data_IF_819446205187
#
_entry.id   IF_819446205187
#
_cell.length_a   1.000
_cell.length_b   1.000
_cell.length_c   1.000
_cell.angle_alpha   90.00
_cell.angle_beta   90.00
_cell.angle_gamma   90.00
#
_symmetry.space_group_name_H-M   'P 1'
#
loop_
_entity.id
_entity.type
_entity.pdbx_description
1 polymer ?
#
# COMPACT_ATOMS: atom_id res chain seq x y z
N UNK A 1 24.10 19.80 -13.80
CA UNK A 1 23.43 18.10 -13.64
C UNK A 1 23.71 17.87 -12.10
N UNK A 2 22.79 17.75 -11.11
CA UNK A 2 22.86 17.39 -9.85
C UNK A 2 23.69 15.89 -9.76
N UNK A 3 24.50 15.44 -9.22
CA UNK A 3 24.82 13.94 -9.44
C UNK A 3 23.85 13.39 -9.00
N UNK A 4 23.88 12.07 -10.07
CA UNK A 4 22.58 11.31 -9.65
C UNK A 4 22.90 10.14 -8.51
N UNK A 5 22.04 10.70 -7.97
CA UNK A 5 22.07 9.44 -6.16
C UNK A 5 22.16 8.43 -6.60
N UNK A 6 23.20 7.52 -5.93
CA UNK A 6 22.80 6.05 -5.90
C UNK A 6 21.52 5.93 -5.87
N UNK A 7 20.30 6.15 -5.20
CA UNK A 7 19.13 5.82 -5.10
C UNK A 7 18.67 6.11 -6.15
N UNK A 8 18.65 6.53 -7.33
CA UNK A 8 18.00 6.93 -8.46
C UNK A 8 17.63 5.30 -8.82
N UNK A 9 18.64 4.74 -9.20
CA UNK A 9 18.09 3.17 -10.02
C UNK A 9 17.22 2.52 -9.09
N UNK A 10 17.25 2.42 -7.83
CA UNK A 10 16.23 1.56 -7.08
C UNK A 10 15.03 1.85 -6.63
N UNK A 11 14.89 3.60 -6.89
CA UNK A 11 13.28 3.93 -7.07
C UNK A 11 12.97 3.77 -8.63
N UNK A 12 13.66 4.18 -9.52
CA UNK A 12 13.18 3.54 -10.87
C UNK A 12 12.55 1.84 -10.90
N UNK A 13 13.82 1.49 -10.61
CA UNK A 13 13.26 -0.45 -9.99
C UNK A 13 11.89 -0.62 -9.26
N UNK A 14 11.99 0.37 -8.02
CA UNK A 14 10.51 0.25 -7.59
C UNK A 14 9.50 0.39 -8.47
N UNK A 15 9.27 1.62 -8.72
CA UNK A 15 8.24 2.40 -9.72
C UNK A 15 8.05 1.46 -11.11
N UNK A 16 8.88 0.78 -11.52
CA UNK A 16 8.51 -0.32 -12.55
C UNK A 16 7.72 -1.67 -11.85
N UNK A 17 8.22 -1.63 -11.10
CA UNK A 17 7.59 -2.87 -9.98
C UNK A 17 5.83 -2.71 -9.83
N UNK A 18 6.03 -1.49 -9.17
CA UNK A 18 5.01 -0.90 -8.68
C UNK A 18 3.77 -0.67 -9.79
N UNK A 19 4.53 -0.35 -10.98
CA UNK A 19 3.99 0.16 -12.36
C UNK A 19 3.24 -1.18 -12.91
N UNK A 20 4.22 -2.39 -12.68
CA UNK A 20 3.64 -3.82 -13.15
C UNK A 20 2.30 -4.10 -12.40
N UNK A 21 2.82 -3.81 -10.96
CA UNK A 21 1.44 -4.41 -10.09
C UNK A 21 0.06 -3.76 -10.54
N UNK A 22 -0.07 -2.63 -10.75
CA UNK A 22 -0.93 -1.67 -11.49
C UNK A 22 -1.36 -2.05 -12.61
N UNK A 23 -0.88 -2.22 -13.46
CA UNK A 23 -0.90 -2.81 -14.97
C UNK A 23 -1.92 -4.41 -14.90
N UNK A 24 -1.08 -5.16 -13.87
CA UNK A 24 -1.88 -6.56 -13.66
C UNK A 24 -3.52 -6.18 -13.07
N UNK A 25 -3.34 -5.96 -12.27
CA UNK A 25 -5.05 -5.48 -11.58
C UNK A 25 -5.42 -4.82 -12.89
N UNK A 26 -4.98 -4.20 -13.27
CA UNK A 26 -6.12 -3.31 -14.24
C UNK A 26 -6.29 -3.92 -15.20
N UNK A 27 -5.67 -5.15 -16.23
CA UNK A 27 -6.39 -6.15 -17.20
C UNK A 27 -7.30 -6.93 -16.63
N UNK A 28 -6.98 -7.69 -14.79
CA UNK A 28 -7.72 -8.36 -14.59
C UNK A 28 -9.15 -7.57 -14.34
N UNK A 29 -9.32 -6.66 -13.80
CA UNK A 29 -10.46 -5.54 -13.43
C UNK A 29 -11.25 -5.40 -14.87
N UNK A 30 -10.78 -5.40 -15.56
CA UNK A 30 -10.84 -4.68 -16.93
C UNK A 30 -11.47 -6.14 -17.77
N UNK A 31 -10.82 -7.04 -17.55
CA UNK A 31 -11.75 -8.66 -17.94
C UNK A 31 -12.93 -8.84 -17.38
N UNK A 32 -13.07 -8.69 -16.24
CA UNK A 32 -14.02 -8.79 -15.17
C UNK A 32 -15.16 -8.11 -15.59
N UNK A 33 -15.04 -6.59 -15.56
CA UNK A 33 -15.82 -6.01 -16.46
C UNK A 33 -16.77 -6.12 -17.82
N UNK A 34 -15.77 -6.72 -18.61
CA UNK A 34 -15.97 -6.64 -19.88
C UNK A 34 -16.56 -8.09 -19.67
N UNK A 35 -16.71 -9.04 -19.01
CA UNK A 35 -17.80 -10.36 -18.58
C UNK A 35 -18.81 -10.37 -18.20
N UNK A 36 -18.91 -9.22 -17.14
CA UNK A 36 -19.78 -9.08 -16.54
C UNK A 36 -21.57 -8.58 -17.11
N UNK A 37 -22.48 -8.43 -16.61
CA UNK A 37 -23.60 -8.66 -17.05
C UNK A 37 -24.52 -7.05 -17.52
N UNK A 38 -23.46 -6.44 -17.59
CA UNK A 38 -23.38 -4.69 -17.54
C UNK A 38 -23.97 -4.66 -18.92
N UNK A 39 -24.54 -3.01 -18.93
CA UNK A 39 -24.58 -2.86 -20.21
C UNK A 39 -23.44 -2.35 -20.64
N UNK A 40 -23.63 -2.06 -22.12
CA UNK A 40 -22.31 -2.02 -23.45
C UNK A 40 -21.45 -0.20 -22.39
N UNK A 41 -22.40 0.79 -22.40
CA UNK A 41 -22.40 2.07 -22.08
C UNK A 41 -21.76 2.05 -20.76
N UNK A 42 -22.56 1.06 -19.33
CA UNK A 42 -21.66 0.73 -17.98
C UNK A 42 -21.00 0.36 -18.07
N UNK A 43 -20.30 -0.77 -18.98
CA UNK A 43 -18.70 -1.41 -18.86
C UNK A 43 -17.91 -0.37 -19.25
N UNK A 44 -18.30 0.53 -20.16
CA UNK A 44 -17.03 1.52 -20.53
C UNK A 44 -17.30 2.87 -20.10
N UNK A 45 -17.94 3.01 -18.86
CA UNK A 45 -18.03 4.28 -17.88
C UNK A 45 -16.77 3.35 -16.65
N UNK A 46 -17.52 2.07 -16.86
CA UNK A 46 -16.65 1.26 -15.48
C UNK A 46 -14.63 1.52 -15.90
N UNK A 47 -14.41 1.14 -17.03
CA UNK A 47 -13.43 0.55 -17.75
C UNK A 47 -13.09 2.20 -17.79
N UNK A 48 -13.44 3.61 -18.31
CA UNK A 48 -12.77 4.67 -18.40
C UNK A 48 -12.33 4.98 -16.32
N UNK A 49 -13.25 4.81 -15.79
CA UNK A 49 -13.24 5.73 -14.26
C UNK A 49 -11.87 4.77 -13.52
N UNK A 50 -12.08 3.70 -14.02
CA UNK A 50 -10.92 2.86 -13.35
C UNK A 50 -9.65 3.19 -14.47
N UNK A 51 -9.27 3.72 -15.49
CA UNK A 51 -8.23 3.78 -16.07
C UNK A 51 -7.96 5.56 -15.51
N UNK A 52 -9.03 6.65 -15.27
CA UNK A 52 -8.61 7.71 -14.48
C UNK A 52 -7.75 7.33 -13.28
N UNK A 53 -8.77 6.68 -12.56
CA UNK A 53 -8.03 6.07 -10.91
C UNK A 53 -6.55 5.97 -11.15
N UNK A 54 -6.66 4.87 -12.23
CA UNK A 54 -5.02 4.20 -12.25
C UNK A 54 -4.21 5.22 -12.65
N UNK A 55 -4.60 6.15 -13.12
CA UNK A 55 -3.63 7.65 -14.11
C UNK A 55 -3.53 8.30 -12.93
N UNK A 56 -4.24 8.16 -12.03
CA UNK A 56 -4.55 10.09 -10.87
C UNK A 56 -3.07 9.02 -9.64
N UNK A 57 -3.41 7.83 -9.30
CA UNK A 57 -2.35 7.07 -8.54
C UNK A 57 -0.58 7.32 -8.92
N UNK A 58 -0.93 7.38 -10.43
CA UNK A 58 0.75 8.00 -10.89
C UNK A 58 1.47 9.40 -9.93
N UNK A 59 0.08 9.98 -9.98
CA UNK A 59 0.48 11.65 -9.94
C UNK A 59 1.79 12.07 -8.84
N UNK A 60 1.76 10.85 -7.39
CA UNK A 60 2.84 11.04 -6.59
C UNK A 60 3.82 10.42 -6.90
N UNK A 61 4.12 9.49 -7.59
CA UNK A 61 5.22 8.83 -8.22
C UNK A 61 6.04 10.23 -9.18
N UNK A 62 5.25 10.60 -10.31
CA UNK A 62 5.38 11.64 -11.53
C UNK A 62 6.14 12.83 -9.94
N UNK A 63 4.84 13.12 -9.36
CA UNK A 63 5.61 14.12 -8.29
C UNK A 63 7.04 13.92 -7.58
N UNK A 64 7.26 13.29 -7.41
CA UNK A 64 8.87 12.65 -6.42
C UNK A 64 9.69 13.00 -7.58
N UNK A 65 9.63 12.45 -8.73
CA UNK A 65 11.00 12.94 -10.09
C UNK A 65 10.85 14.19 -10.31
N UNK A 66 9.68 14.94 -10.05
CA UNK A 66 9.92 17.10 -10.64
C UNK A 66 10.30 17.34 -9.55
N UNK A 67 9.85 17.08 -8.47
CA UNK A 67 11.00 17.86 -7.01
C UNK A 67 9.63 18.55 -6.13
N UNK A 68 9.85 19.37 -5.37
CA UNK A 68 9.09 20.38 -4.43
C UNK A 68 8.03 21.32 -4.86
N UNK A 69 7.84 20.92 -6.20
CA UNK A 69 7.24 22.74 -6.77
C UNK A 69 6.20 22.71 -5.76
N UNK A 70 5.46 23.78 -5.40
CA UNK A 70 4.50 24.02 -4.55
C UNK A 70 2.86 23.48 -5.11
N UNK A 71 2.65 23.47 -6.06
CA UNK A 71 1.19 22.40 -7.20
C UNK A 71 1.79 21.23 -6.67
N UNK A 72 2.84 20.56 -6.55
CA UNK A 72 3.48 19.13 -6.81
C UNK A 72 2.86 19.00 -5.07
N UNK A 73 3.33 19.69 -4.48
CA UNK A 73 3.20 19.44 -2.80
C UNK A 73 1.66 19.71 -2.07
N UNK A 74 1.22 20.21 -2.86
CA UNK A 74 -0.64 20.46 -2.75
C UNK A 74 -1.62 19.08 -2.74
N UNK A 75 -0.50 18.37 -4.20
CA UNK A 75 -1.42 17.24 -5.04
C UNK A 75 -0.56 15.73 -3.94
N UNK A 76 0.43 16.04 -3.70
CA UNK A 76 1.12 14.68 -2.66
C UNK A 76 -0.03 14.95 -1.39
N UNK A 77 0.00 16.04 -0.54
CA UNK A 77 -0.68 16.14 0.40
C UNK A 77 -2.13 15.54 0.60
N UNK A 78 -2.43 15.71 -0.79
CA UNK A 78 -4.05 15.15 -1.10
C UNK A 78 -4.18 13.91 -1.17
N UNK A 79 -3.37 13.16 -2.48
CA UNK A 79 -3.02 12.16 -2.38
C UNK A 79 -2.11 11.08 -1.38
N UNK A 80 -1.38 11.64 -0.71
CA UNK A 80 -0.39 11.02 -0.02
C UNK A 80 -0.93 9.71 0.67
N UNK A 81 -2.07 9.64 1.48
CA UNK A 81 -3.03 8.59 1.77
C UNK A 81 -3.41 7.64 0.94
N UNK A 82 -4.56 7.82 0.26
CA UNK A 82 -5.04 7.18 -1.03
C UNK A 82 -4.09 6.37 -2.05
N UNK A 83 -2.70 7.30 -2.11
CA UNK A 83 -1.81 6.19 -3.09
C UNK A 83 -1.03 5.56 -2.07
N UNK A 84 -0.81 5.41 -0.78
CA UNK A 84 -0.28 4.62 -0.02
C UNK A 84 -1.11 3.07 0.33
N UNK A 85 -2.50 3.73 0.56
CA UNK A 85 -3.25 2.36 1.02
C UNK A 85 -3.70 1.87 -0.64
N UNK A 86 -3.41 2.56 -2.01
CA UNK A 86 -3.75 1.88 -3.42
C UNK A 86 -2.36 1.50 -3.16
N UNK A 87 -1.05 1.51 -3.48
CA UNK A 87 0.54 0.89 -3.78
C UNK A 87 0.72 -0.01 -2.72
N UNK A 88 0.40 -0.24 -1.44
CA UNK A 88 0.41 -1.22 -0.83
C UNK A 88 -0.40 -2.38 -0.46
N UNK A 89 -1.99 -2.20 -0.95
CA UNK A 89 -2.92 -2.91 -1.12
C UNK A 89 -3.13 -3.25 -2.23
N UNK A 90 -2.68 -2.79 -3.14
CA UNK A 90 -2.18 -3.18 -4.72
C UNK A 90 -1.66 -4.53 -5.14
N UNK A 91 -0.22 -4.40 -3.93
CA UNK A 91 0.74 -5.23 -4.12
C UNK A 91 0.19 -6.59 -3.48
N UNK A 92 -0.30 -6.77 -1.92
CA UNK A 92 -1.12 -7.94 -1.63
C UNK A 92 -1.96 -8.23 -2.05
N UNK A 93 -2.72 -7.47 -3.07
CA UNK A 93 -3.78 -8.05 -3.56
C UNK A 93 -3.71 -9.10 -5.03
N UNK A 94 -2.55 -7.80 -5.67
CA UNK A 94 -1.87 -8.40 -7.17
C UNK A 94 -0.83 -10.25 -6.36
N UNK A 95 -0.18 -10.16 -5.58
CA UNK A 95 0.44 -11.33 -4.68
C UNK A 95 -0.61 -12.37 -4.60
N UNK A 96 -1.84 -12.05 -3.88
CA UNK A 96 -3.05 -13.15 -3.69
C UNK A 96 -3.57 -13.61 -4.94
N UNK A 97 -4.08 -12.88 -6.05
CA UNK A 97 -4.29 -12.88 -7.84
C UNK A 97 -3.47 -13.74 -8.56
N UNK A 98 -2.41 -13.26 -8.18
CA UNK A 98 -1.08 -13.85 -8.89
C UNK A 98 -0.99 -15.29 -8.60
N UNK A 99 -1.02 -15.60 -7.52
CA UNK A 99 -0.87 -16.82 -6.37
C UNK A 99 -1.91 -17.93 -6.76
N UNK A 100 -2.82 -17.23 -6.96
CA UNK A 100 -4.39 -17.95 -7.34
C UNK A 100 -4.11 -18.42 -9.10
N UNK A 101 -3.35 -17.26 -10.09
CA UNK A 101 -3.64 -17.83 -11.17
C UNK A 101 -2.51 -18.87 -11.15
N UNK A 102 -1.47 -18.72 -10.74
CA UNK A 102 -0.44 -19.75 -10.57
C UNK A 102 -1.26 -20.93 -10.67
N UNK A 103 -1.54 -21.23 -9.39
CA UNK A 103 -2.28 -22.70 -9.28
C UNK A 103 -3.42 -22.96 -10.29
N UNK A 104 -4.31 -22.22 -10.40
CA UNK A 104 -4.71 -22.71 -11.28
C UNK A 104 -4.26 -22.86 -12.74
N UNK A 105 -3.53 -22.21 -13.29
CA UNK A 105 -2.31 -22.96 -14.27
C UNK A 105 -1.83 -24.62 -14.33
N UNK A 106 -1.44 -24.80 -13.09
CA UNK A 106 -0.62 -25.90 -13.07
C UNK A 106 -1.89 -26.94 -12.98
N UNK A 107 -2.85 -26.65 -11.78
CA UNK A 107 -4.09 -27.39 -11.59
C UNK A 107 -4.61 -27.80 -13.26
N UNK A 108 -5.00 -26.58 -14.26
CA UNK A 108 -5.16 -26.94 -15.69
C UNK A 108 -4.15 -27.83 -16.35
N UNK A 109 -3.30 -28.05 -16.11
CA UNK A 109 -2.03 -28.85 -16.40
C UNK A 109 -1.88 -30.68 -16.47
N UNK A 110 -2.56 -30.31 -15.00
CA UNK A 110 -2.22 -31.83 -14.12
C UNK A 110 -3.42 -32.16 -14.88
N UNK A 111 -4.69 -31.55 -14.80
CA UNK A 111 -5.77 -31.79 -15.41
C UNK A 111 -6.06 -32.52 -16.69
N UNK A 112 -5.53 -31.77 -17.53
CA UNK A 112 -5.49 -32.18 -19.18
C UNK A 112 -4.64 -33.30 -19.02
N UNK A 113 -3.29 -33.37 -18.35
CA UNK A 113 -2.99 -34.82 -18.79
C UNK A 113 -3.08 -36.29 -18.17
N UNK A 114 -4.54 -35.80 -17.31
CA UNK A 114 -5.25 -37.14 -16.85
C UNK A 114 -6.33 -37.72 -17.16
N UNK A 115 -7.06 -37.00 -18.45
CA UNK A 115 -7.89 -36.93 -19.18
C UNK A 115 -9.34 -36.99 -18.51
N UNK A 116 -9.50 -36.67 -17.20
CA UNK A 116 -10.17 -36.27 -15.90
C UNK A 116 -11.30 -35.15 -16.43
N UNK A 117 -12.32 -35.65 -16.98
CA UNK A 117 -13.51 -34.47 -17.08
C UNK A 117 -14.59 -34.88 -16.06
N UNK A 118 -14.11 -34.40 -15.08
CA UNK A 118 -15.11 -34.61 -13.71
C UNK A 118 -16.06 -33.41 -13.76
N UNK A 119 -17.86 -33.37 -13.73
CA UNK A 119 -18.93 -32.46 -13.68
C UNK A 119 -18.39 -31.28 -12.96
N UNK A 120 -18.04 -29.51 -13.93
CA UNK A 120 -17.70 -28.92 -13.00
C UNK A 120 -18.99 -28.24 -12.26
N UNK A 121 -18.94 -28.32 -10.66
CA UNK A 121 -20.21 -27.94 -9.89
C UNK A 121 -20.07 -26.33 -10.31
N UNK A 122 -21.20 -25.80 -11.06
CA UNK A 122 -21.03 -24.03 -11.41
C UNK A 122 -20.86 -23.02 -9.98
N UNK A 123 -21.89 -23.54 -9.13
CA UNK A 123 -22.60 -22.74 -8.00
C UNK A 123 -21.39 -22.98 -6.57
N UNK A 124 -20.56 -23.98 -6.54
CA UNK A 124 -19.63 -23.88 -5.25
C UNK A 124 -18.13 -23.45 -6.58
N UNK A 125 -18.01 -23.45 -7.73
CA UNK A 125 -16.67 -22.55 -8.67
C UNK A 125 -17.44 -20.92 -8.21
N UNK A 126 -18.63 -21.04 -8.39
CA UNK A 126 -19.22 -19.17 -8.42
C UNK A 126 -18.84 -18.74 -6.80
N UNK A 127 -18.97 -19.66 -5.69
CA UNK A 127 -19.26 -19.19 -4.35
C UNK A 127 -17.43 -19.02 -3.79
N UNK A 128 -16.60 -19.95 -4.27
CA UNK A 128 -14.89 -20.17 -4.21
C UNK A 128 -14.75 -18.81 -4.97
N UNK A 129 -15.11 -18.43 -5.81
CA UNK A 129 -14.93 -17.25 -6.70
C UNK A 129 -15.01 -15.75 -6.25
N UNK A 130 -15.94 -15.71 -5.53
CA UNK A 130 -16.83 -14.50 -4.50
C UNK A 130 -16.71 -14.56 -3.05
N UNK A 131 -15.76 -15.79 -2.26
CA UNK A 131 -15.22 -15.44 -1.08
C UNK A 131 -13.47 -15.30 -1.63
N UNK A 132 -13.04 -16.22 -2.71
CA UNK A 132 -11.78 -15.37 -2.97
C UNK A 132 -11.69 -13.95 -3.20
N UNK A 133 -12.68 -13.36 -3.94
CA UNK A 133 -12.47 -12.22 -4.25
C UNK A 133 -12.50 -10.71 -2.77
N UNK A 134 -13.32 -11.67 -1.77
CA UNK A 134 -13.21 -10.97 -0.56
C UNK A 134 -11.87 -10.95 0.29
N UNK A 135 -11.53 -12.27 -0.21
CA UNK A 135 -9.96 -12.38 0.72
C UNK A 135 -8.95 -11.25 -0.11
N UNK A 136 -9.09 -11.38 -1.53
CA UNK A 136 -8.07 -10.74 -2.54
C UNK A 136 -8.59 -9.10 -2.08
N UNK A 137 -9.43 -8.92 -1.47
CA UNK A 137 -9.76 -7.25 -1.22
C UNK A 137 -8.93 -6.76 0.04
N UNK A 138 -8.93 -8.21 1.13
CA UNK A 138 -8.62 -7.80 2.53
C UNK A 138 -7.05 -7.01 2.58
N UNK A 139 -6.32 -7.15 1.82
CA UNK A 139 -4.91 -6.06 1.72
C UNK A 139 -5.53 -4.78 1.47
N UNK A 140 -6.11 -4.33 0.63
CA UNK A 140 -6.54 -3.01 0.46
C UNK A 140 -7.90 -2.21 1.74
N UNK A 141 -8.43 -3.35 2.55
CA UNK A 141 -8.92 -2.47 3.83
C UNK A 141 -8.21 -2.59 4.81
N UNK A 142 -6.73 -3.88 5.10
CA UNK A 142 -6.11 -3.95 6.16
C UNK A 142 -4.96 -2.55 6.03
N UNK A 143 -4.38 -1.99 4.47
CA UNK A 143 -3.84 -0.91 4.61
C UNK A 143 -4.60 0.27 4.81
N UNK A 144 -5.83 0.17 4.03
CA UNK A 144 -6.78 1.94 4.55
C UNK A 144 -6.81 2.05 6.24
N UNK A 145 -7.11 0.81 6.86
CA UNK A 145 -7.89 0.83 8.52
C UNK A 145 -6.23 1.48 8.84
N UNK A 146 -4.76 1.23 8.44
CA UNK A 146 -3.42 1.24 9.33
C UNK A 146 -3.27 2.67 8.48
N UNK A 147 -3.72 3.27 7.10
CA UNK A 147 -3.62 4.46 7.13
C UNK A 147 -4.31 5.62 7.70
N UNK A 148 -5.83 4.95 8.33
CA UNK A 148 -6.62 6.17 8.88
C UNK A 148 -6.42 6.61 10.22
N UNK A 149 -6.50 4.91 10.58
CA UNK A 149 -6.57 4.87 12.12
C UNK A 149 -5.12 4.50 13.10
N UNK A 150 -4.04 3.87 12.77
CA UNK A 150 -2.66 3.79 13.40
C UNK A 150 -1.64 4.53 12.77
N UNK A 151 -2.00 5.81 12.28
CA UNK A 151 -0.60 6.48 12.26
C UNK A 151 -0.92 7.74 12.53
N UNK A 152 -2.53 8.05 13.26
CA UNK A 152 -3.28 8.87 14.12
C UNK A 152 -2.41 8.03 15.78
N UNK A 153 -2.45 7.58 15.72
CA UNK A 153 -1.70 6.72 17.32
C UNK A 153 -0.12 6.94 17.73
N UNK A 154 -0.46 8.04 18.75
CA UNK A 154 1.11 8.16 19.56
C UNK A 154 1.04 7.14 20.60
N UNK A 155 1.69 6.21 20.73
CA UNK A 155 2.17 5.57 21.77
C UNK A 155 3.40 5.95 22.77
N UNK A 156 3.06 6.25 23.68
CA UNK A 156 3.58 6.28 24.95
C UNK A 156 4.61 4.88 25.39
N UNK A 157 5.86 4.57 25.46
CA UNK A 157 6.14 3.19 25.84
C UNK A 157 7.36 3.24 27.04
N UNK A 158 6.79 3.28 27.89
CA UNK A 158 8.16 3.06 29.26
C UNK A 158 8.79 1.95 29.34
N UNK A 159 9.96 2.54 29.85
CA UNK A 159 10.67 0.85 29.80
C UNK A 159 11.94 1.78 31.09
N UNK A 160 12.45 0.53 32.11
CA UNK A 160 13.30 1.00 32.66
C UNK A 160 14.17 0.12 32.05
N UNK A 161 15.73 0.57 32.51
CA UNK A 161 16.68 -0.13 31.95
C UNK A 161 17.71 0.34 33.18
N UNK A 162 17.75 -0.79 33.97
CA UNK A 162 18.84 -1.19 34.59
C UNK A 162 20.87 -1.33 34.42
N UNK A 163 21.22 -0.47 34.61
CA UNK A 163 22.79 -0.15 34.45
C UNK A 163 23.83 -0.37 35.38
N UNK A 164 23.97 -1.33 35.96
CA UNK A 164 24.62 -1.76 37.33
C UNK A 164 26.53 -0.73 37.40
N UNK A 165 26.53 -0.05 36.33
CA UNK A 165 28.08 0.10 35.91
C UNK A 165 28.00 1.23 36.01
N UNK A 166 26.41 2.52 35.64
CA UNK A 166 26.58 3.96 35.55
C UNK A 166 27.09 4.28 37.61
N UNK A 167 27.53 5.69 37.01
CA UNK A 167 28.00 6.18 38.32
C UNK A 167 26.28 6.71 39.05
N UNK A 168 26.28 6.88 40.54
CA UNK A 168 24.73 6.82 41.35
C UNK A 168 24.28 8.75 40.88
N UNK A 169 25.18 9.09 40.12
CA UNK A 169 24.45 10.69 39.71
C UNK A 169 23.98 10.42 38.53
N UNK A 170 23.76 8.89 37.99
CA UNK A 170 22.75 8.81 36.32
C UNK A 170 21.60 8.26 37.15
N UNK A 171 21.55 8.28 38.18
CA UNK A 171 20.35 7.64 39.07
C UNK A 171 19.14 7.69 38.87
N UNK A 172 17.80 7.43 38.14
CA UNK A 172 16.61 7.97 37.53
C UNK A 172 16.49 9.36 37.04
N UNK A 173 17.89 9.15 35.94
CA UNK A 173 17.79 9.79 34.65
C UNK A 173 16.72 9.09 33.70
N UNK A 174 16.05 10.32 33.36
CA UNK A 174 14.83 9.93 32.39
C UNK A 174 15.50 10.36 30.66
N UNK A 175 15.56 9.47 29.42
CA UNK A 175 15.70 9.52 28.49
C UNK A 175 14.51 9.54 27.61
N UNK A 176 13.95 10.26 27.08
CA UNK A 176 13.06 10.54 25.85
C UNK A 176 13.70 10.25 24.72
N UNK A 177 13.34 9.29 23.54
CA UNK A 177 13.65 8.63 22.33
C UNK A 177 12.27 9.09 21.39
N UNK A 178 12.77 10.14 20.11
CA UNK A 178 11.54 9.68 18.84
C UNK A 178 12.46 9.07 17.86
N UNK A 179 12.13 7.73 17.23
CA UNK A 179 12.86 7.87 16.38
C UNK A 179 12.11 7.71 14.72
N UNK A 180 12.43 7.51 13.72
CA UNK A 180 11.77 7.20 12.40
C UNK A 180 10.62 8.33 11.91
N UNK A 181 10.53 9.67 12.42
CA UNK A 181 9.59 10.75 12.33
C UNK A 181 9.36 10.91 11.20
N UNK A 182 10.28 10.83 9.78
CA UNK A 182 9.98 11.44 8.45
C UNK A 182 9.67 12.52 8.08
N UNK A 183 10.30 13.35 8.99
CA UNK A 183 9.57 15.14 8.64
C UNK A 183 9.93 15.64 7.30
N UNK A 184 8.93 16.27 6.76
CA UNK A 184 8.59 16.73 5.11
C UNK A 184 7.27 16.51 4.60
N UNK A 185 7.06 15.26 3.90
CA UNK A 185 6.38 15.00 2.99
C UNK A 185 5.56 14.26 4.02
N UNK A 186 6.18 13.23 4.58
CA UNK A 186 5.08 12.21 5.38
C UNK A 186 4.52 12.82 7.03
N UNK A 187 5.34 14.10 7.86
CA UNK A 187 4.87 14.65 8.91
C UNK A 187 5.04 16.04 8.41
N UNK A 188 3.80 17.10 8.32
CA UNK A 188 3.76 18.32 8.78
C UNK A 188 3.89 18.90 10.02
N UNK A 189 5.05 20.38 9.47
CA UNK A 189 5.35 21.14 10.47
C UNK A 189 4.07 21.14 11.57
N UNK A 190 3.13 21.02 11.74
CA UNK A 190 1.81 21.34 12.45
C UNK A 190 1.73 19.85 13.85
N UNK A 191 1.95 18.93 12.85
CA UNK A 191 2.32 17.44 13.42
C UNK A 191 3.58 17.52 14.40
N UNK A 192 4.37 17.51 13.98
CA UNK A 192 5.53 17.54 14.62
C UNK A 192 5.67 19.14 15.66
N UNK A 193 5.47 19.77 15.97
CA UNK A 193 5.16 20.59 17.04
C UNK A 193 4.43 20.01 18.10
N UNK A 194 3.19 19.26 17.32
CA UNK A 194 2.07 18.70 18.42
C UNK A 194 3.25 17.15 18.98
N UNK A 195 4.22 16.31 18.45
CA UNK A 195 4.93 16.00 19.05
C UNK A 195 5.84 16.30 19.88
N UNK A 196 6.73 17.24 19.78
CA UNK A 196 7.55 17.82 20.36
C UNK A 196 7.07 18.79 21.71
N UNK A 197 5.66 19.12 21.51
CA UNK A 197 4.71 19.64 22.83
C UNK A 197 4.73 18.36 23.79
N UNK A 198 4.02 17.34 23.21
CA UNK A 198 3.61 16.47 24.13
C UNK A 198 4.90 15.41 24.72
N UNK A 199 6.54 15.61 23.68
CA UNK A 199 7.72 15.10 24.46
C UNK A 199 7.89 15.54 25.53
N UNK A 200 7.85 17.07 25.14
CA UNK A 200 8.45 18.12 26.30
C UNK A 200 7.19 17.96 27.52
N UNK A 201 6.17 18.15 27.59
CA UNK A 201 5.44 17.62 28.74
C UNK A 201 5.65 16.25 29.71
N UNK A 202 6.78 15.41 29.10
CA UNK A 202 7.08 14.07 29.74
C UNK A 202 8.18 14.37 31.08
N UNK A 203 8.53 15.82 30.65
CA UNK A 203 9.69 16.02 31.44
C UNK A 203 10.82 15.65 31.72
N UNK A 204 11.91 14.58 30.50
CA UNK A 204 12.60 13.74 30.42
C UNK A 204 13.91 14.24 31.43
#
# INVERSE_FOLDING_TARGET
>A
MPPRSPYTIHLVVLFLILASVQVYLFVKARGRIRRSGFTPRFKSLLVASLSVFVGVMQIPYIAWFIGPEPGVRSAYAVLKYPFAVWSFGAIGTALLLGARDVVSHFRGRVRARRGNLRPVNLERRAFLGRAFGAVAATPMVATAYGATFDTARLEIVRKTLPFPSLPPSFDGLTVLQASDIHSGLSMDPATLRKLVQQMNALRP
#
